data_IF_474148410698
#
_entry.id   IF_474148410698
#
_cell.length_a   1.000
_cell.length_b   1.000
_cell.length_c   1.000
_cell.angle_alpha   90.00
_cell.angle_beta   90.00
_cell.angle_gamma   90.00
#
_symmetry.space_group_name_H-M   'P 1'
#
loop_
_entity.id
_entity.type
_entity.pdbx_description
1 polymer ?
#
# COMPACT_ATOMS: atom_id res chain seq x y z
N UNK A 1 18.63 10.17 -8.75
CA UNK A 1 17.49 9.51 -8.46
C UNK A 1 16.48 10.62 -8.25
N UNK A 2 15.44 10.50 -8.44
CA UNK A 2 13.98 10.96 -7.73
C UNK A 2 13.50 10.82 -6.37
N UNK A 3 13.20 11.52 -5.48
CA UNK A 3 12.84 11.12 -4.13
C UNK A 3 11.52 12.00 -3.49
N UNK A 4 10.59 11.11 -2.89
CA UNK A 4 9.56 12.23 -2.73
C UNK A 4 8.59 11.08 -1.52
N UNK A 5 7.75 12.11 -0.62
CA UNK A 5 7.45 11.53 0.16
C UNK A 5 6.17 11.44 -0.05
N UNK A 6 5.87 11.96 -1.45
CA UNK A 6 3.76 11.73 -2.19
C UNK A 6 4.27 10.16 -2.67
N UNK A 7 3.08 9.39 -2.93
CA UNK A 7 3.39 8.08 -3.31
C UNK A 7 2.61 8.60 -4.53
N UNK A 8 1.73 9.66 -4.93
CA UNK A 8 1.15 10.24 -6.16
C UNK A 8 2.11 10.77 -7.12
N UNK A 9 3.24 11.81 -6.55
CA UNK A 9 4.55 12.43 -6.67
C UNK A 9 5.26 10.91 -7.13
N UNK A 10 5.59 10.08 -6.22
CA UNK A 10 6.42 8.47 -6.90
C UNK A 10 5.77 7.93 -8.12
N UNK A 11 4.55 8.28 -8.13
CA UNK A 11 4.37 7.33 -9.21
C UNK A 11 3.86 7.84 -10.51
N UNK A 12 3.72 9.37 -10.73
CA UNK A 12 3.86 10.25 -11.74
C UNK A 12 5.01 10.18 -12.55
N UNK A 13 6.03 10.24 -11.80
CA UNK A 13 7.59 10.10 -11.97
C UNK A 13 7.53 8.76 -12.90
N UNK A 14 7.29 7.77 -12.14
CA UNK A 14 7.38 6.47 -12.46
C UNK A 14 6.98 6.30 -14.08
N UNK A 15 5.51 6.50 -14.15
CA UNK A 15 5.22 6.77 -15.67
C UNK A 15 5.26 7.63 -16.71
N UNK A 16 5.97 8.91 -15.97
CA UNK A 16 6.20 10.07 -16.99
C UNK A 16 7.70 9.65 -17.74
N UNK A 17 8.67 8.28 -17.22
CA UNK A 17 9.71 8.77 -17.17
C UNK A 17 10.51 7.28 -17.56
N UNK A 18 11.81 6.78 -17.57
CA UNK A 18 12.40 5.51 -17.17
C UNK A 18 13.02 5.11 -15.72
N UNK A 19 12.43 5.59 -14.94
CA UNK A 19 12.47 5.48 -13.53
C UNK A 19 11.79 4.22 -12.95
N UNK A 20 12.71 3.05 -12.42
CA UNK A 20 11.92 1.97 -11.37
C UNK A 20 11.91 2.44 -9.89
N UNK A 21 10.95 1.86 -9.39
CA UNK A 21 10.86 1.91 -7.66
C UNK A 21 10.34 0.90 -7.24
N UNK A 22 10.66 0.34 -6.16
CA UNK A 22 10.69 -0.99 -5.50
C UNK A 22 9.10 -0.50 -4.64
N UNK A 23 8.11 -1.24 -4.48
CA UNK A 23 7.13 -0.86 -3.69
C UNK A 23 6.25 -2.44 -3.88
N UNK A 24 5.50 -2.00 -2.47
CA UNK A 24 4.23 -3.42 -1.93
C UNK A 24 3.45 -3.32 -2.91
N UNK A 25 3.35 -4.38 -3.74
CA UNK A 25 2.64 -4.94 -4.96
C UNK A 25 0.99 -4.70 -4.24
N UNK A 26 0.58 -4.85 -3.24
CA UNK A 26 -0.98 -4.44 -3.35
C UNK A 26 -1.35 -2.37 -3.43
N UNK A 27 -0.08 -1.88 -3.01
CA UNK A 27 0.13 -0.44 -3.82
C UNK A 27 -0.20 0.15 -5.17
N UNK A 28 0.74 -1.09 -5.42
CA UNK A 28 1.13 -0.87 -7.33
C UNK A 28 -0.42 -1.17 -8.09
N UNK A 29 -0.64 -2.34 -7.89
CA UNK A 29 -1.87 -2.87 -8.08
C UNK A 29 -3.43 -1.77 -8.14
N UNK A 30 -3.23 -0.97 -6.66
CA UNK A 30 -3.77 -0.45 -6.84
C UNK A 30 -3.63 1.14 -7.47
N UNK A 31 -2.17 1.35 -8.20
CA UNK A 31 -2.14 2.48 -8.90
C UNK A 31 -2.43 2.09 -10.28
N UNK A 32 -2.59 0.98 -10.51
CA UNK A 32 -2.39 0.33 -11.89
C UNK A 32 -3.98 -0.15 -12.03
N UNK A 33 -4.69 -0.60 -11.42
CA UNK A 33 -6.42 -1.17 -11.60
C UNK A 33 -6.95 -0.10 -11.27
N UNK A 34 -6.89 0.64 -10.21
CA UNK A 34 -7.96 2.07 -9.70
C UNK A 34 -7.58 2.76 -10.46
N UNK A 35 -6.42 3.52 -10.45
CA UNK A 35 -5.79 4.77 -10.60
C UNK A 35 -5.60 4.94 -12.42
N UNK A 36 -5.75 3.75 -12.92
CA UNK A 36 -5.06 3.43 -14.28
C UNK A 36 -3.73 4.41 -14.89
N UNK A 37 -3.07 4.20 -14.05
CA UNK A 37 -1.68 4.38 -14.16
C UNK A 37 -1.18 3.40 -15.25
N UNK A 38 -0.43 3.79 -16.07
CA UNK A 38 0.21 3.31 -17.40
C UNK A 38 1.70 2.86 -16.88
N UNK A 39 1.57 1.48 -16.02
CA UNK A 39 3.20 0.80 -15.32
C UNK A 39 3.28 -0.05 -15.55
N UNK A 40 4.40 -0.71 -15.79
CA UNK A 40 4.29 -2.46 -15.51
C UNK A 40 5.45 -3.03 -14.49
N UNK A 41 5.47 -4.32 -14.21
CA UNK A 41 5.82 -4.89 -13.29
C UNK A 41 6.83 -5.40 -13.72
N UNK A 42 8.00 -5.57 -12.81
CA UNK A 42 9.44 -6.27 -13.22
C UNK A 42 9.33 -7.28 -11.76
N UNK A 43 9.79 -8.53 -12.30
CA UNK A 43 10.05 -9.57 -11.34
C UNK A 43 11.23 -9.12 -10.94
N UNK A 44 11.33 -9.04 -9.27
CA UNK A 44 13.11 -9.20 -8.86
C UNK A 44 13.67 -9.65 -9.11
N UNK A 45 14.96 -9.75 -9.26
CA UNK A 45 16.18 -10.40 -9.60
C UNK A 45 16.27 -11.33 -8.44
N UNK A 46 16.50 -12.72 -8.63
CA UNK A 46 17.00 -13.83 -7.46
C UNK A 46 17.55 -13.67 -6.08
N UNK A 47 18.01 -12.96 -6.03
CA UNK A 47 19.33 -12.09 -4.89
C UNK A 47 18.59 -10.71 -4.48
N UNK A 48 17.37 -10.35 -5.00
CA UNK A 48 16.56 -9.74 -3.73
C UNK A 48 15.26 -10.24 -3.34
N UNK A 49 16.11 -10.54 -2.03
CA UNK A 49 14.97 -11.41 -0.92
C UNK A 49 14.04 -10.39 -0.34
N UNK A 50 12.72 -10.28 -0.82
CA UNK A 50 11.68 -9.03 -0.32
C UNK A 50 10.98 -10.15 1.41
N UNK A 51 10.89 -9.13 2.11
CA UNK A 51 10.22 -9.29 3.16
C UNK A 51 8.87 -8.88 3.17
N UNK A 52 7.84 -9.56 3.17
CA UNK A 52 6.64 -8.81 3.52
C UNK A 52 6.49 -8.00 4.95
N UNK A 53 5.68 -6.75 4.43
CA UNK A 53 5.90 -5.62 5.32
C UNK A 53 4.16 -6.06 6.26
N UNK A 54 4.07 -6.02 7.27
CA UNK A 54 3.13 -6.01 8.04
C UNK A 54 2.75 -4.39 8.14
N UNK A 55 1.03 -4.43 8.14
CA UNK A 55 0.66 -2.69 8.36
C UNK A 55 -0.56 -3.25 9.46
N UNK A 56 -0.47 -2.29 10.53
CA UNK A 56 -1.32 -2.22 11.88
C UNK A 56 -2.19 -1.35 11.88
N UNK A 57 -3.45 -1.41 12.01
CA UNK A 57 -4.42 -0.17 12.67
C UNK A 57 -3.50 -0.20 14.58
N UNK A 58 -4.24 1.28 14.65
CA UNK A 58 -3.35 1.72 16.04
C UNK A 58 -4.14 2.41 16.92
N UNK A 59 -4.60 2.69 17.65
CA UNK A 59 -5.79 3.74 18.67
C UNK A 59 -5.07 3.52 19.77
N UNK A 60 -5.55 5.07 20.68
CA UNK A 60 -5.40 5.35 21.69
C UNK A 60 -6.38 4.63 22.51
N UNK A 61 -5.78 3.80 23.03
CA UNK A 61 -6.94 2.94 24.68
C UNK A 61 -7.94 3.42 25.44
N UNK A 62 -7.39 5.33 25.51
CA UNK A 62 -8.28 6.03 26.40
C UNK A 62 -8.61 7.01 25.69
N UNK A 63 -9.14 6.65 24.54
CA UNK A 63 -10.34 7.76 23.56
C UNK A 63 -11.67 7.50 24.01
N UNK A 64 -11.99 8.29 24.41
CA UNK A 64 -13.43 8.65 24.69
C UNK A 64 -14.13 8.02 22.87
N UNK A 65 -13.77 7.69 21.94
CA UNK A 65 -14.78 6.85 21.16
C UNK A 65 -14.42 5.47 21.16
N UNK A 66 -13.61 4.98 21.99
CA UNK A 66 -13.04 3.69 21.74
C UNK A 66 -14.06 2.70 21.20
N UNK A 67 -15.42 2.94 21.85
CA UNK A 67 -16.80 1.92 21.28
C UNK A 67 -16.42 2.10 19.68
N UNK A 68 -17.13 2.64 19.28
CA UNK A 68 -16.78 3.11 17.98
C UNK A 68 -15.54 3.00 17.14
N UNK A 69 -13.88 3.15 17.69
CA UNK A 69 -12.97 2.79 17.29
C UNK A 69 -12.91 0.80 17.14
N UNK A 70 -13.97 0.24 18.29
CA UNK A 70 -13.76 -1.08 18.43
C UNK A 70 -14.72 -1.93 17.14
N UNK A 71 -15.83 -0.92 16.64
CA UNK A 71 -16.59 -1.47 16.14
C UNK A 71 -16.52 -0.94 14.46
N UNK A 72 -15.51 -0.04 14.11
CA UNK A 72 -14.84 -0.10 12.59
C UNK A 72 -13.87 -1.05 12.44
N UNK A 73 -12.22 -1.88 13.72
CA UNK A 73 -12.00 -2.31 13.44
C UNK A 73 -12.46 -3.74 13.34
N UNK A 74 -13.41 -3.97 13.80
CA UNK A 74 -14.42 -5.09 13.96
C UNK A 74 -14.78 -5.94 12.16
N UNK A 75 -15.56 -4.51 12.18
CA UNK A 75 -16.11 -4.81 10.97
C UNK A 75 -14.51 -4.50 9.40
N UNK A 76 -13.56 -3.77 9.66
CA UNK A 76 -12.65 -3.54 9.27
C UNK A 76 -11.38 -5.49 9.01
N UNK A 77 -11.65 -6.26 10.07
CA UNK A 77 -10.96 -7.17 10.24
C UNK A 77 -11.74 -8.23 9.50
N UNK A 78 -13.08 -8.07 9.70
CA UNK A 78 -14.36 -9.25 9.07
C UNK A 78 -14.14 -8.71 6.98
N UNK A 79 -14.47 -7.29 6.68
CA UNK A 79 -13.57 -7.20 5.09
C UNK A 79 -12.80 -8.16 4.61
N UNK A 80 -11.43 -7.77 5.61
CA UNK A 80 -10.40 -8.15 5.23
C UNK A 80 -9.96 -10.03 5.09
N UNK A 81 -10.86 -10.34 6.35
CA UNK A 81 -10.72 -12.01 5.97
C UNK A 81 -11.74 -12.80 4.65
N UNK A 82 -12.98 -12.07 4.35
CA UNK A 82 -14.00 -12.07 3.08
C UNK A 82 -12.82 -12.10 1.95
N UNK A 83 -11.47 -11.40 1.66
CA UNK A 83 -10.73 -10.96 1.03
C UNK A 83 -9.49 -12.00 0.32
N UNK A 84 -9.71 -13.36 0.91
CA UNK A 84 -9.08 -14.46 0.73
C UNK A 84 -9.12 -14.70 -0.86
#
# INVERSE_FOLDING_TARGET
GYRSDSLNGLMSMIERTSLIALMPLKLALFYKNHRKYDIKFIQPPPELALKSVQVYASWNKNSRNISTINEMVSMLQTLSSFRR
#
